data_IF_410302249017
#
_entry.id   IF_410302249017
#
_cell.length_a   1.000
_cell.length_b   1.000
_cell.length_c   1.000
_cell.angle_alpha   90.00
_cell.angle_beta   90.00
_cell.angle_gamma   90.00
#
_symmetry.space_group_name_H-M   'P 1'
#
loop_
_entity.id
_entity.type
_entity.pdbx_description
1 polymer ?
#
# COMPACT_ATOMS: atom_id res chain seq x y z
N UNK A 1 -21.71 -64.63 -11.16
CA UNK A 1 -22.56 -63.91 -10.28
C UNK A 1 -21.81 -62.24 -10.40
N UNK A 2 -22.74 -61.95 -11.21
CA UNK A 2 -22.46 -60.72 -12.04
C UNK A 2 -23.00 -59.52 -10.92
N UNK A 3 -22.43 -58.53 -10.49
CA UNK A 3 -22.30 -57.47 -9.94
C UNK A 3 -22.98 -56.30 -10.95
N UNK A 4 -24.14 -56.10 -10.87
CA UNK A 4 -24.85 -55.10 -11.29
C UNK A 4 -24.01 -53.85 -11.00
N UNK A 5 -23.63 -53.02 -11.58
CA UNK A 5 -23.37 -51.76 -11.62
C UNK A 5 -24.57 -51.07 -11.59
N UNK A 6 -25.59 -49.89 -10.61
CA UNK A 6 -26.18 -49.31 -10.37
C UNK A 6 -25.66 -47.78 -11.34
N UNK A 7 -26.00 -47.99 -12.25
CA UNK A 7 -25.91 -46.28 -13.18
C UNK A 7 -26.70 -45.42 -12.60
N UNK A 8 -26.07 -44.77 -12.00
CA UNK A 8 -27.06 -43.20 -11.52
C UNK A 8 -27.98 -42.72 -12.80
N UNK A 9 -29.27 -43.07 -12.55
CA UNK A 9 -29.81 -41.81 -13.57
C UNK A 9 -30.02 -41.04 -13.44
N UNK A 10 -29.31 -39.93 -14.19
CA UNK A 10 -29.21 -38.54 -14.25
C UNK A 10 -30.68 -38.02 -14.80
N UNK A 11 -31.79 -37.55 -13.56
CA UNK A 11 -33.09 -36.94 -14.31
C UNK A 11 -32.58 -35.63 -14.65
N UNK A 12 -32.75 -35.69 -16.25
CA UNK A 12 -32.59 -33.95 -17.03
C UNK A 12 -34.34 -33.73 -16.90
N UNK A 13 -34.20 -32.69 -16.37
CA UNK A 13 -35.72 -31.91 -16.53
C UNK A 13 -35.90 -31.61 -17.91
N UNK A 14 -36.04 -32.13 -19.20
CA UNK A 14 -36.50 -30.93 -20.71
C UNK A 14 -38.06 -30.87 -20.00
N UNK A 15 -37.37 -29.78 -20.84
CA UNK A 15 -38.48 -28.56 -21.45
C UNK A 15 -40.00 -29.25 -22.27
N UNK A 16 -40.41 -28.02 -22.36
CA UNK A 16 -41.90 -28.59 -23.25
C UNK A 16 -41.56 -29.09 -24.56
N UNK A 17 -40.50 -28.60 -25.30
CA UNK A 17 -40.32 -29.02 -26.63
C UNK A 17 -39.25 -29.67 -26.46
N UNK A 18 -38.73 -30.58 -24.96
CA UNK A 18 -37.67 -31.52 -25.13
C UNK A 18 -36.04 -31.24 -25.65
N UNK A 19 -36.18 -30.11 -24.78
CA UNK A 19 -34.04 -29.44 -25.20
C UNK A 19 -33.97 -29.43 -23.21
N UNK A 20 -33.10 -30.25 -23.22
CA UNK A 20 -32.35 -30.00 -21.59
C UNK A 20 -31.72 -28.66 -20.91
N UNK A 21 -31.86 -28.18 -20.31
CA UNK A 21 -31.23 -27.05 -19.58
C UNK A 21 -29.68 -27.07 -20.27
N UNK A 22 -30.10 -25.64 -20.99
CA UNK A 22 -28.13 -25.06 -21.18
C UNK A 22 -27.88 -25.07 -20.32
N UNK A 23 -26.33 -25.24 -20.77
CA UNK A 23 -25.33 -25.15 -20.07
C UNK A 23 -24.48 -23.93 -19.48
N UNK A 24 -25.64 -22.80 -19.29
CA UNK A 24 -25.49 -21.50 -18.79
C UNK A 24 -26.04 -21.25 -17.66
N UNK A 25 -25.07 -20.58 -17.08
CA UNK A 25 -25.61 -20.29 -15.80
C UNK A 25 -27.25 -19.97 -15.39
N UNK A 26 -27.68 -20.82 -13.97
CA UNK A 26 -28.90 -20.41 -13.95
C UNK A 26 -29.44 -19.05 -13.53
N UNK A 27 -28.49 -17.64 -13.08
CA UNK A 27 -28.67 -16.77 -12.75
C UNK A 27 -27.85 -15.71 -13.90
N UNK A 28 -28.83 -14.90 -14.07
CA UNK A 28 -28.39 -13.98 -14.94
C UNK A 28 -27.08 -12.80 -15.09
N UNK A 29 -26.57 -13.40 -13.02
CA UNK A 29 -25.21 -12.27 -13.19
C UNK A 29 -24.22 -13.50 -13.42
N UNK A 30 -23.06 -13.07 -14.55
CA UNK A 30 -21.46 -13.41 -15.06
C UNK A 30 -20.96 -13.83 -13.69
N UNK A 31 -20.73 -14.97 -13.19
CA UNK A 31 -20.12 -15.64 -12.05
C UNK A 31 -18.94 -14.93 -12.44
N UNK A 32 -18.07 -14.34 -10.71
CA UNK A 32 -16.67 -13.71 -11.06
C UNK A 32 -15.84 -14.62 -11.40
N UNK A 33 -14.73 -14.06 -12.58
CA UNK A 33 -13.87 -15.12 -13.57
C UNK A 33 -12.72 -15.63 -12.09
N UNK A 34 -12.82 -17.30 -12.12
CA UNK A 34 -11.65 -17.69 -11.01
C UNK A 34 -10.07 -17.29 -12.26
N UNK A 35 -9.32 -17.49 -10.94
CA UNK A 35 -7.58 -17.11 -11.05
C UNK A 35 -7.55 -18.25 -12.16
N UNK A 36 -7.68 -19.14 -12.20
CA UNK A 36 -7.29 -20.03 -13.65
C UNK A 36 -8.13 -19.67 -15.06
N UNK A 37 -9.29 -19.26 -15.26
CA UNK A 37 -9.67 -18.98 -16.51
C UNK A 37 -9.39 -17.27 -16.84
N UNK A 38 -8.31 -16.46 -15.79
CA UNK A 38 -7.67 -15.40 -15.85
C UNK A 38 -6.53 -15.71 -16.14
N UNK A 39 -6.16 -17.00 -16.45
CA UNK A 39 -4.72 -17.55 -16.54
C UNK A 39 -4.72 -18.18 -18.30
N UNK A 40 -5.56 -18.89 -18.37
CA UNK A 40 -6.09 -18.81 -19.27
C UNK A 40 -6.03 -18.04 -20.77
N UNK A 41 -6.97 -17.12 -20.18
CA UNK A 41 -7.13 -15.85 -21.15
C UNK A 41 -5.89 -14.96 -21.39
N UNK A 42 -4.91 -14.80 -20.44
CA UNK A 42 -3.09 -14.24 -20.71
C UNK A 42 -2.77 -14.98 -21.45
N UNK A 43 -3.09 -16.44 -21.76
CA UNK A 43 -2.14 -17.06 -22.63
C UNK A 43 -2.59 -16.87 -23.87
N UNK A 44 -3.85 -16.78 -24.10
CA UNK A 44 -4.72 -17.03 -25.50
C UNK A 44 -4.12 -15.51 -26.07
N UNK A 45 -4.37 -14.57 -25.09
CA UNK A 45 -4.34 -13.07 -25.36
C UNK A 45 -2.54 -12.78 -25.73
N UNK A 46 -1.72 -13.94 -25.26
CA UNK A 46 -0.14 -13.74 -25.63
C UNK A 46 -0.09 -14.23 -26.94
N UNK A 47 -1.21 -14.71 -27.68
CA UNK A 47 -0.67 -15.42 -28.87
C UNK A 47 -1.17 -14.25 -30.32
N UNK A 48 -1.83 -12.85 -29.68
CA UNK A 48 -2.61 -11.91 -30.84
C UNK A 48 -1.13 -11.46 -31.17
N UNK A 49 0.00 -11.68 -32.01
CA UNK A 49 0.44 -10.90 -32.51
C UNK A 49 0.44 -9.70 -32.67
N UNK A 50 -0.08 -8.54 -32.25
CA UNK A 50 0.07 -7.15 -31.90
C UNK A 50 1.47 -6.74 -32.02
N UNK A 51 1.77 -5.83 -33.10
CA UNK A 51 3.30 -5.80 -33.27
C UNK A 51 3.14 -4.36 -32.21
N UNK A 52 4.33 -4.85 -31.04
CA UNK A 52 4.90 -3.85 -30.40
C UNK A 52 4.84 -2.85 -30.24
N UNK A 53 3.67 -1.95 -30.14
CA UNK A 53 3.69 -0.38 -30.21
C UNK A 53 4.58 0.30 -28.76
N UNK A 54 5.81 0.40 -29.21
CA UNK A 54 6.82 1.09 -28.21
C UNK A 54 6.22 2.65 -27.71
N UNK A 55 4.97 2.45 -27.47
CA UNK A 55 4.75 3.92 -26.76
C UNK A 55 5.88 3.95 -25.73
N UNK A 56 6.76 4.92 -25.77
CA UNK A 56 7.81 5.38 -24.49
C UNK A 56 6.47 7.00 -23.79
N UNK A 57 6.19 5.72 -23.26
CA UNK A 57 4.81 6.75 -22.31
C UNK A 57 4.60 6.16 -21.20
N UNK A 58 3.89 6.61 -19.95
CA UNK A 58 3.39 6.38 -18.89
C UNK A 58 2.60 5.03 -18.99
N UNK A 59 2.90 3.94 -18.03
CA UNK A 59 1.98 3.06 -17.63
C UNK A 59 0.98 3.57 -17.75
N UNK A 60 -0.26 2.70 -18.71
CA UNK A 60 -1.75 3.31 -18.76
C UNK A 60 -2.24 2.73 -17.13
N UNK A 61 -2.18 1.42 -16.70
CA UNK A 61 -2.18 0.44 -15.65
C UNK A 61 -1.87 0.65 -14.09
N UNK A 62 -1.04 1.47 -14.11
CA UNK A 62 0.09 2.10 -13.43
C UNK A 62 -1.07 3.76 -13.09
N UNK A 63 -1.26 4.30 -13.90
CA UNK A 63 -1.84 5.66 -14.06
C UNK A 63 -3.10 5.22 -13.38
N UNK A 64 -4.15 4.24 -13.70
CA UNK A 64 -5.40 4.09 -13.52
C UNK A 64 -5.30 3.74 -12.05
N UNK A 65 -4.17 3.12 -11.71
CA UNK A 65 -4.55 2.47 -10.30
C UNK A 65 -4.19 3.51 -8.99
N UNK A 66 -3.16 4.81 -9.66
CA UNK A 66 -2.60 5.40 -8.30
C UNK A 66 -3.25 5.73 -7.45
N UNK A 67 -4.80 6.15 -7.56
CA UNK A 67 -5.80 6.53 -6.67
C UNK A 67 -5.83 5.79 -5.73
N UNK A 68 -6.39 4.51 -6.44
CA UNK A 68 -6.33 2.88 -5.67
C UNK A 68 -4.93 2.99 -4.69
N UNK A 69 -4.16 3.29 -5.36
CA UNK A 69 -2.59 2.75 -4.66
C UNK A 69 -2.51 3.48 -3.66
N UNK A 70 -2.50 5.06 -3.69
CA UNK A 70 -2.35 5.89 -2.93
C UNK A 70 -3.91 5.95 -1.56
N UNK A 71 -4.95 5.24 -1.76
CA UNK A 71 -5.74 4.85 -0.61
C UNK A 71 -4.72 4.31 0.12
N UNK A 72 -4.85 2.78 -0.38
CA UNK A 72 -3.67 2.05 0.30
C UNK A 72 -2.68 2.16 1.31
N UNK A 73 -2.25 3.06 0.89
CA UNK A 73 -0.71 3.68 1.90
C UNK A 73 -1.40 4.57 3.13
N UNK A 74 -3.21 5.39 2.28
CA UNK A 74 -3.46 5.98 3.58
C UNK A 74 -4.31 5.07 4.34
N UNK A 75 -4.37 4.24 3.69
CA UNK A 75 -5.05 2.83 4.96
C UNK A 75 -4.34 2.25 5.96
N UNK A 76 -2.87 2.37 5.53
CA UNK A 76 -1.84 1.65 6.68
C UNK A 76 -1.63 2.63 7.78
N UNK A 77 -1.77 4.21 7.67
CA UNK A 77 -1.57 5.07 8.24
C UNK A 77 -2.83 5.65 9.07
N UNK A 78 -4.20 4.89 8.86
CA UNK A 78 -5.10 5.43 9.55
C UNK A 78 -5.03 4.70 10.76
N UNK A 79 -5.99 5.62 11.73
CA UNK A 79 -5.93 5.42 13.06
C UNK A 79 -7.36 4.47 13.30
N UNK A 80 -8.45 4.10 12.17
CA UNK A 80 -9.18 2.95 12.24
C UNK A 80 -10.95 3.75 12.55
N UNK A 81 -10.60 5.09 12.35
CA UNK A 81 -11.78 6.18 13.11
C UNK A 81 -12.81 5.50 12.07
N UNK A 82 -12.83 5.10 10.61
CA UNK A 82 -14.03 4.88 9.67
C UNK A 82 -14.92 3.54 10.25
N UNK A 83 -15.68 3.26 9.73
CA UNK A 83 -16.16 1.69 10.30
C UNK A 83 -15.69 1.03 8.39
N UNK A 84 -15.93 -0.57 9.34
CA UNK A 84 -15.40 -1.14 7.98
C UNK A 84 -15.70 -1.26 6.67
N UNK A 85 -17.49 -1.01 6.77
CA UNK A 85 -18.40 -1.28 5.70
C UNK A 85 -18.22 0.25 4.64
N UNK A 86 -17.98 1.28 5.71
CA UNK A 86 -17.20 2.65 4.50
C UNK A 86 -16.15 2.48 3.72
N UNK A 87 -15.14 1.60 4.36
CA UNK A 87 -14.09 1.42 3.34
C UNK A 87 -14.24 0.31 2.92
N UNK A 88 -14.64 -1.01 2.56
CA UNK A 88 -15.35 -1.26 2.22
C UNK A 88 -15.77 -1.26 0.58
N UNK A 89 -16.40 -0.21 1.18
CA UNK A 89 -17.33 0.47 -0.13
C UNK A 89 -16.51 1.53 -0.98
N UNK A 90 -15.40 2.08 -0.23
CA UNK A 90 -14.91 3.37 -1.28
C UNK A 90 -13.79 2.69 -1.63
N UNK A 91 -13.72 1.20 -1.03
CA UNK A 91 -12.64 0.33 -2.35
C UNK A 91 -13.00 -0.77 -3.42
N UNK A 92 -14.50 -0.81 -2.99
CA UNK A 92 -15.00 -1.56 -4.06
C UNK A 92 -15.07 -0.12 -5.39
N UNK A 93 -15.48 1.11 -4.95
CA UNK A 93 -15.76 2.34 -5.54
C UNK A 93 -14.45 2.27 -6.44
N UNK A 94 -13.22 2.00 -5.73
CA UNK A 94 -11.90 2.95 -6.43
C UNK A 94 -11.22 1.84 -7.10
N UNK A 95 -11.94 0.64 -6.74
CA UNK A 95 -11.43 -0.98 -7.64
C UNK A 95 -12.72 -0.73 -9.04
N UNK A 96 -13.75 -0.69 -9.06
CA UNK A 96 -14.59 -0.48 -10.36
C UNK A 96 -14.01 0.90 -10.97
N UNK A 97 -13.47 2.31 -10.56
CA UNK A 97 -13.03 3.09 -10.76
C UNK A 97 -11.74 2.40 -11.94
N UNK A 98 -10.68 1.71 -11.22
CA UNK A 98 -9.50 1.40 -11.79
C UNK A 98 -9.83 0.89 -13.19
N UNK A 99 -10.82 -0.21 -12.89
CA UNK A 99 -10.87 -1.40 -14.24
C UNK A 99 -11.56 -0.33 -15.61
N UNK A 100 -12.54 0.77 -14.88
CA UNK A 100 -12.97 1.71 -16.40
C UNK A 100 -11.69 2.65 -16.94
N UNK A 101 -11.50 2.93 -15.95
CA UNK A 101 -10.06 4.11 -16.18
C UNK A 101 -9.04 3.00 -17.31
N UNK A 102 -8.52 1.83 -16.99
CA UNK A 102 -7.95 1.20 -17.43
C UNK A 102 -7.81 0.40 -19.04
N UNK A 103 -9.36 0.37 -19.15
CA UNK A 103 -10.17 -0.07 -20.01
C UNK A 103 -10.41 1.34 -20.91
N UNK A 104 -10.75 2.60 -20.71
CA UNK A 104 -10.54 3.27 -20.83
C UNK A 104 -9.48 3.98 -21.79
N UNK A 105 -8.31 3.67 -21.04
CA UNK A 105 -7.19 4.00 -21.62
C UNK A 105 -6.42 3.13 -22.87
N UNK A 106 -7.84 2.11 -23.09
CA UNK A 106 -7.26 0.97 -23.81
C UNK A 106 -6.10 -0.34 -24.05
N UNK A 107 -5.90 -0.47 -22.65
CA UNK A 107 -5.53 -1.77 -21.66
C UNK A 107 -6.52 -2.98 -22.08
N UNK A 108 -5.99 -3.79 -22.59
CA UNK A 108 -6.99 -5.05 -22.85
C UNK A 108 -7.14 -5.80 -21.56
N UNK A 109 -8.43 -6.29 -21.63
CA UNK A 109 -9.42 -6.62 -20.51
C UNK A 109 -9.02 -7.70 -20.29
N UNK A 110 -7.89 -8.98 -20.61
CA UNK A 110 -7.50 -9.77 -19.61
C UNK A 110 -6.21 -9.52 -19.06
N UNK A 111 -5.39 -8.02 -18.90
CA UNK A 111 -4.65 -7.57 -18.07
C UNK A 111 -5.39 -6.86 -17.10
N UNK A 112 -6.60 -5.94 -17.40
CA UNK A 112 -7.33 -5.14 -16.72
C UNK A 112 -7.63 -6.38 -15.36
N UNK A 113 -8.07 -7.37 -15.80
CA UNK A 113 -8.90 -8.48 -14.97
C UNK A 113 -7.35 -9.05 -14.15
N UNK A 114 -6.42 -8.86 -14.39
CA UNK A 114 -5.50 -9.71 -14.22
C UNK A 114 -4.77 -8.75 -12.62
N UNK A 115 -4.40 -7.58 -13.07
CA UNK A 115 -4.51 -6.24 -12.38
C UNK A 115 -5.21 -5.86 -11.53
N UNK A 116 -6.87 -6.16 -11.42
CA UNK A 116 -8.15 -6.53 -10.32
C UNK A 116 -7.10 -6.89 -9.34
N UNK A 117 -7.41 -8.53 -9.81
CA UNK A 117 -6.92 -9.62 -8.91
C UNK A 117 -5.79 -9.20 -7.84
N UNK A 118 -4.46 -8.80 -8.39
CA UNK A 118 -3.15 -8.49 -7.82
C UNK A 118 -3.54 -7.07 -7.00
N UNK A 119 -4.48 -5.83 -7.32
CA UNK A 119 -5.23 -5.12 -6.64
C UNK A 119 -5.87 -5.43 -5.33
N UNK A 120 -6.88 -6.00 -5.54
CA UNK A 120 -7.65 -7.13 -4.66
C UNK A 120 -7.17 -7.74 -3.27
N UNK A 121 -5.84 -8.28 -3.90
CA UNK A 121 -5.07 -8.99 -3.16
C UNK A 121 -4.28 -8.07 -2.12
N UNK A 122 -4.07 -6.79 -2.66
CA UNK A 122 -3.40 -5.63 -1.98
C UNK A 122 -3.79 -4.95 -1.19
N UNK A 123 -5.27 -4.81 -1.28
CA UNK A 123 -5.72 -4.08 -0.62
C UNK A 123 -6.45 -4.89 0.77
N UNK A 124 -6.57 -5.99 0.09
CA UNK A 124 -7.27 -7.35 1.49
C UNK A 124 -6.42 -7.20 2.52
N UNK A 125 -5.00 -7.56 2.07
CA UNK A 125 -3.85 -7.75 2.90
C UNK A 125 -3.21 -6.63 3.52
N UNK A 126 -3.41 -5.29 2.58
CA UNK A 126 -3.15 -4.06 3.54
C UNK A 126 -4.43 -3.71 4.99
N UNK A 127 -5.41 -4.10 4.73
CA UNK A 127 -6.33 -3.82 5.82
C UNK A 127 -6.09 -4.75 7.14
N UNK A 128 -6.50 -6.12 6.51
CA UNK A 128 -5.81 -7.72 7.49
C UNK A 128 -4.45 -6.70 8.50
N UNK A 129 -3.38 -5.90 8.10
CA UNK A 129 -2.77 -6.20 8.24
C UNK A 129 -2.45 -4.72 9.28
N UNK A 130 -3.34 -3.81 9.40
CA UNK A 130 -3.53 -2.54 10.12
C UNK A 130 -4.12 -3.51 11.65
N UNK A 131 -4.03 -2.70 12.52
CA UNK A 131 -4.15 -3.11 14.00
C UNK A 131 -5.34 -3.04 14.31
N UNK A 132 -6.75 -2.41 13.61
CA UNK A 132 -7.76 -2.18 13.65
C UNK A 132 -8.98 -3.18 12.72
N UNK A 133 -8.01 -3.24 11.57
CA UNK A 133 -8.41 -4.71 10.60
C UNK A 133 -7.84 -6.15 11.08
N UNK A 134 -7.12 -6.41 11.53
CA UNK A 134 -6.66 -7.54 12.09
C UNK A 134 -7.80 -7.89 12.79
N UNK A 135 -8.31 -7.28 13.70
CA UNK A 135 -9.75 -7.81 14.77
C UNK A 135 -11.25 -7.70 14.30
N UNK A 136 -10.89 -7.27 12.74
CA UNK A 136 -12.53 -7.17 12.12
C UNK A 136 -12.97 -8.08 11.47
N UNK A 137 -14.05 -8.13 10.89
CA UNK A 137 -14.88 -9.08 10.18
C UNK A 137 -14.01 -9.28 8.26
N UNK A 138 -13.55 -8.23 7.94
CA UNK A 138 -12.75 -7.80 6.69
C UNK A 138 -12.92 -9.11 5.84
N UNK A 139 -12.54 -10.12 6.60
CA UNK A 139 -12.60 -11.65 5.41
C UNK A 139 -13.99 -11.84 5.22
N UNK A 140 -15.07 -11.54 5.81
CA UNK A 140 -16.38 -11.96 5.18
C UNK A 140 -16.98 -10.91 3.90
N UNK A 141 -16.06 -10.27 3.89
CA UNK A 141 -16.39 -8.94 2.69
C UNK A 141 -14.89 -8.75 2.26
N UNK A 142 -14.30 -9.15 1.76
CA UNK A 142 -12.89 -9.15 1.10
C UNK A 142 -13.14 -8.67 -0.62
N UNK A 143 -12.17 -7.76 -0.94
CA UNK A 143 -12.25 -7.50 -2.30
C UNK A 143 -12.45 -8.59 -3.45
N UNK A 144 -11.21 -9.75 -2.96
CA UNK A 144 -11.05 -10.53 -3.23
C UNK A 144 -11.97 -11.67 -4.02
N UNK A 145 -12.44 -12.07 -2.58
CA UNK A 145 -14.00 -12.82 -2.45
C UNK A 145 -14.97 -11.95 -3.37
N UNK A 146 -15.29 -11.04 -3.35
CA UNK A 146 -16.74 -10.26 -4.03
C UNK A 146 -15.77 -10.14 -5.52
N UNK A 147 -14.53 -9.80 -6.05
CA UNK A 147 -14.58 -10.11 -7.64
C UNK A 147 -14.01 -11.05 -8.05
N UNK A 148 -13.54 -11.75 -7.42
CA UNK A 148 -12.91 -13.70 -8.25
C UNK A 148 -13.26 -14.88 -7.02
N UNK A 149 -14.59 -14.44 -6.12
CA UNK A 149 -14.96 -15.64 -5.62
C UNK A 149 -13.63 -16.47 -4.67
N UNK A 150 -12.87 -15.58 -4.41
CA UNK A 150 -11.42 -16.53 -3.56
C UNK A 150 -11.20 -15.51 -2.37
N UNK A 151 -10.73 -16.62 -1.38
CA UNK A 151 -10.36 -16.14 -0.20
C UNK A 151 -9.02 -15.76 0.13
N UNK A 152 -8.19 -16.24 -0.58
CA UNK A 152 -6.41 -15.89 -0.23
C UNK A 152 -5.65 -15.94 -1.65
N UNK A 153 -5.11 -14.47 -2.08
CA UNK A 153 -4.33 -14.03 -3.39
C UNK A 153 -2.85 -14.11 -3.04
N UNK A 154 -2.59 -14.27 -1.63
CA UNK A 154 -1.33 -13.93 -1.74
C UNK A 154 -0.08 -14.68 -2.42
N UNK A 155 -0.27 -15.91 -2.46
CA UNK A 155 0.18 -17.24 -2.79
C UNK A 155 0.10 -16.98 -4.61
N UNK A 156 -1.27 -16.94 -5.08
CA UNK A 156 -1.35 -17.04 -6.76
C UNK A 156 -1.04 -15.21 -7.47
N UNK A 157 -0.44 -14.23 -6.48
CA UNK A 157 -0.11 -13.49 -6.78
C UNK A 157 1.22 -13.59 -7.26
N UNK A 158 2.10 -14.13 -6.85
CA UNK A 158 3.75 -14.51 -7.14
C UNK A 158 3.92 -15.80 -8.10
N UNK A 159 2.64 -16.56 -8.15
CA UNK A 159 2.53 -16.92 -9.50
C UNK A 159 2.46 -16.72 -10.38
N UNK A 160 1.48 -15.86 -10.38
CA UNK A 160 1.10 -14.63 -11.72
C UNK A 160 2.14 -13.88 -12.20
N UNK A 161 3.11 -13.39 -11.19
CA UNK A 161 4.44 -12.71 -11.22
C UNK A 161 5.71 -13.63 -11.81
N UNK A 162 5.91 -14.58 -11.51
CA UNK A 162 6.94 -16.03 -12.06
C UNK A 162 6.42 -15.79 -13.67
N UNK A 163 4.94 -16.07 -13.73
CA UNK A 163 4.66 -16.31 -14.93
C UNK A 163 5.04 -15.13 -15.98
N UNK A 164 4.28 -14.07 -15.40
CA UNK A 164 4.69 -12.79 -16.06
C UNK A 164 6.26 -11.95 -16.48
N UNK A 165 7.30 -12.63 -15.78
CA UNK A 165 8.66 -12.65 -15.98
C UNK A 165 9.28 -13.29 -16.94
N UNK A 166 8.32 -14.14 -17.38
CA UNK A 166 8.53 -15.07 -18.41
C UNK A 166 8.66 -14.47 -20.02
N UNK A 167 8.24 -13.45 -19.96
CA UNK A 167 8.39 -12.29 -20.93
C UNK A 167 7.69 -11.30 -20.66
N UNK A 168 9.03 -10.83 -20.00
CA UNK A 168 8.80 -8.72 -19.41
C UNK A 168 8.76 -8.28 -20.36
N UNK A 169 8.60 -8.06 -21.87
CA UNK A 169 8.46 -7.40 -22.48
C UNK A 169 7.79 -6.86 -23.29
N UNK A 170 6.69 -7.84 -23.63
CA UNK A 170 4.88 -8.11 -23.32
C UNK A 170 3.90 -7.51 -22.12
N UNK A 171 4.59 -8.12 -21.30
CA UNK A 171 4.16 -7.94 -19.94
C UNK A 171 4.63 -7.06 -19.11
N UNK A 172 5.39 -6.02 -19.43
CA UNK A 172 6.44 -4.64 -19.02
C UNK A 172 4.94 -4.12 -17.95
N UNK A 173 4.35 -3.32 -18.21
CA UNK A 173 3.02 -3.00 -17.59
C UNK A 173 2.16 -3.02 -16.58
N UNK A 174 2.41 -4.24 -16.34
CA UNK A 174 1.67 -5.74 -15.22
C UNK A 174 2.99 -5.65 -14.49
N UNK A 175 3.90 -5.85 -14.70
CA UNK A 175 5.45 -5.86 -14.23
C UNK A 175 5.81 -5.08 -13.32
N UNK A 176 5.68 -3.55 -13.61
CA UNK A 176 5.56 -2.31 -13.07
C UNK A 176 4.37 -1.85 -12.19
N UNK A 177 3.37 -2.37 -12.64
CA UNK A 177 2.02 -2.42 -11.45
C UNK A 177 2.69 -3.09 -10.27
N UNK A 178 2.71 -3.88 -10.77
CA UNK A 178 3.24 -5.66 -9.49
C UNK A 178 4.58 -5.26 -8.43
N UNK A 179 5.55 -4.35 -9.25
CA UNK A 179 6.96 -3.80 -8.44
C UNK A 179 6.29 -2.82 -7.51
N UNK A 180 5.10 -1.53 -7.84
CA UNK A 180 4.60 -0.89 -6.87
C UNK A 180 4.01 -1.56 -5.77
N UNK A 181 3.14 -2.18 -6.56
CA UNK A 181 2.51 -2.79 -4.98
C UNK A 181 3.54 -3.63 -3.89
N UNK A 182 4.88 -4.60 -4.51
CA UNK A 182 5.32 -5.10 -3.58
C UNK A 182 6.37 -4.01 -2.77
N UNK A 183 6.43 -2.60 -3.63
CA UNK A 183 7.25 -0.91 -3.07
C UNK A 183 5.62 -0.65 -2.09
N UNK A 184 4.93 -0.50 -1.96
CA UNK A 184 3.81 -0.13 -0.82
C UNK A 184 3.49 -1.17 0.46
N UNK A 185 4.58 -2.30 0.30
CA UNK A 185 4.70 -3.64 1.26
C UNK A 185 3.66 -4.16 1.27
N UNK A 186 3.04 -4.79 0.05
CA UNK A 186 2.64 -6.36 0.11
C UNK A 186 3.62 -7.41 -0.05
N UNK A 187 2.71 -8.26 0.90
CA UNK A 187 3.94 -9.63 1.39
C UNK A 187 3.54 -10.59 0.47
N UNK A 188 2.04 -11.10 0.59
CA UNK A 188 1.66 -12.14 0.31
C UNK A 188 1.91 -13.24 1.20
N UNK A 189 2.61 -14.67 0.32
CA UNK A 189 3.12 -15.65 1.06
C UNK A 189 4.13 -15.20 1.78
N UNK A 190 5.02 -14.47 1.72
CA UNK A 190 6.29 -14.12 1.97
C UNK A 190 5.94 -13.52 3.91
N UNK A 191 4.67 -12.99 3.96
CA UNK A 191 4.46 -12.79 5.25
C UNK A 191 4.81 -13.91 6.05
N UNK A 192 4.17 -15.10 6.35
CA UNK A 192 3.99 -16.59 6.94
C UNK A 192 5.73 -17.43 7.02
N UNK A 193 6.40 -16.82 6.04
CA UNK A 193 7.53 -17.88 5.69
C UNK A 193 8.91 -17.24 6.48
N UNK A 194 9.55 -18.49 6.82
CA UNK A 194 10.90 -17.90 7.47
C UNK A 194 11.66 -17.11 6.65
N UNK A 195 12.49 -16.20 7.27
CA UNK A 195 13.28 -15.68 5.96
C UNK A 195 12.13 -14.75 5.18
N UNK A 196 11.21 -14.82 5.22
CA UNK A 196 10.06 -13.85 4.01
C UNK A 196 10.66 -12.36 3.13
N UNK A 197 10.68 -11.50 4.64
CA UNK A 197 11.48 -10.03 4.49
C UNK A 197 12.35 -10.30 3.35
N UNK A 198 13.63 -11.26 3.58
CA UNK A 198 14.89 -11.10 2.82
C UNK A 198 14.23 -11.71 1.35
N UNK A 199 13.18 -12.71 1.24
CA UNK A 199 13.25 -13.05 -0.40
C UNK A 199 12.06 -12.38 -0.69
N UNK A 200 11.94 -11.64 -0.33
CA UNK A 200 10.24 -10.69 -0.79
C UNK A 200 11.83 -9.62 -1.32
N UNK A 201 12.69 -8.87 -0.18
CA UNK A 201 13.41 -8.66 -1.19
C UNK A 201 13.95 -8.74 -2.44
N UNK A 202 14.45 -9.84 -1.99
CA UNK A 202 15.54 -10.08 -3.24
C UNK A 202 14.59 -10.62 -4.56
N UNK A 203 13.32 -10.86 -4.43
CA UNK A 203 11.98 -10.69 -5.66
C UNK A 203 11.90 -9.75 -5.98
N UNK A 204 12.02 -8.59 -5.00
CA UNK A 204 11.43 -6.88 -5.23
C UNK A 204 12.63 -6.89 -6.47
N UNK A 205 13.87 -6.86 -6.53
CA UNK A 205 15.31 -6.64 -6.75
C UNK A 205 15.24 -7.37 -8.21
N UNK A 206 14.71 -8.55 -8.13
CA UNK A 206 15.03 -9.16 -9.51
C UNK A 206 14.10 -8.58 -10.31
N UNK A 207 12.76 -8.34 -10.14
CA UNK A 207 11.17 -7.34 -10.68
C UNK A 207 12.42 -6.34 -11.35
N UNK A 208 13.01 -5.43 -10.19
CA UNK A 208 13.00 -4.05 -10.51
C UNK A 208 14.26 -4.04 -11.87
N UNK A 209 15.43 -5.08 -11.58
CA UNK A 209 16.36 -5.26 -12.73
C UNK A 209 15.90 -5.51 -13.82
N UNK A 210 14.90 -6.52 -13.78
CA UNK A 210 14.17 -7.10 -15.24
C UNK A 210 13.18 -5.79 -15.76
N UNK A 211 12.60 -5.31 -15.03
CA UNK A 211 12.03 -3.78 -15.26
C UNK A 211 13.01 -2.99 -16.20
N UNK A 212 13.74 -2.59 -15.84
CA UNK A 212 15.15 -1.49 -16.06
C UNK A 212 15.95 -2.28 -17.11
N UNK A 213 15.73 -3.24 -17.29
CA UNK A 213 16.44 -4.16 -18.52
C UNK A 213 15.52 -3.58 -20.36
N UNK A 214 14.30 -4.12 -19.79
CA UNK A 214 13.31 -3.82 -20.70
C UNK A 214 13.06 -2.75 -20.99
N UNK A 215 13.01 -1.78 -20.32
CA UNK A 215 12.89 0.09 -20.44
C UNK A 215 14.16 0.42 -21.16
N UNK A 216 15.60 -0.16 -20.93
CA UNK A 216 16.32 0.55 -21.60
C UNK A 216 16.72 1.42 -20.03
N UNK A 217 18.36 1.48 -20.01
CA UNK A 217 18.73 2.54 -19.10
C UNK A 217 18.14 4.13 -19.80
N UNK A 218 17.28 4.49 -18.42
CA UNK A 218 17.11 6.33 -18.74
C UNK A 218 18.39 6.68 -19.72
N UNK A 219 18.63 7.17 -20.72
CA UNK A 219 19.99 7.84 -21.04
C UNK A 219 20.00 8.94 -20.20
N UNK A 220 20.84 8.74 -19.53
CA UNK A 220 22.02 9.46 -18.56
C UNK A 220 21.96 10.84 -19.49
N UNK A 221 20.95 11.69 -19.94
CA UNK A 221 21.46 12.94 -20.76
C UNK A 221 22.19 13.43 -19.76
N UNK A 222 23.61 13.82 -19.82
CA UNK A 222 24.47 14.55 -18.70
C UNK A 222 23.64 15.71 -18.62
N UNK A 223 23.12 15.54 -16.92
CA UNK A 223 22.20 16.44 -16.47
C UNK A 223 23.73 18.19 -16.81
N UNK A 224 23.14 18.47 -17.54
CA UNK A 224 23.57 20.11 -17.84
C UNK A 224 22.33 20.40 -16.52
N UNK A 225 23.05 20.95 -15.84
CA UNK A 225 22.69 22.27 -14.82
C UNK A 225 21.51 23.40 -15.24
N UNK A 226 20.52 22.51 -15.92
CA UNK A 226 19.64 23.26 -16.11
C UNK A 226 18.93 23.80 -14.85
N UNK A 227 19.46 25.58 -14.79
CA UNK A 227 18.64 26.37 -13.79
C UNK A 227 17.57 25.53 -13.75
N UNK A 228 16.82 24.33 -13.13
CA UNK A 228 15.36 24.08 -12.91
C UNK A 228 15.22 24.98 -12.12
N UNK A 229 14.01 25.95 -12.50
CA UNK A 229 13.14 26.62 -10.94
C UNK A 229 13.49 25.51 -9.78
N UNK A 230 14.06 25.74 -8.57
CA UNK A 230 14.00 24.98 -7.48
C UNK A 230 12.17 25.37 -7.37
N UNK A 231 11.91 24.29 -7.38
CA UNK A 231 10.67 23.68 -7.50
C UNK A 231 10.72 23.72 -5.46
N UNK A 232 10.76 24.98 -5.16
CA UNK A 232 10.32 24.95 -3.54
C UNK A 232 9.67 23.49 -2.73
N UNK A 233 10.34 22.35 -2.88
CA UNK A 233 9.69 21.19 -2.11
C UNK A 233 10.09 22.14 -0.38
N UNK A 234 8.69 22.43 -0.09
CA UNK A 234 8.64 22.71 1.34
C UNK A 234 9.45 21.45 2.00
N UNK A 235 10.35 21.58 2.15
CA UNK A 235 10.95 20.82 3.41
C UNK A 235 10.37 20.72 4.77
N UNK A 236 9.34 20.27 5.23
CA UNK A 236 9.21 20.20 6.50
C UNK A 236 10.44 20.78 7.10
N UNK A 237 10.21 21.95 8.18
CA UNK A 237 11.56 22.53 8.76
C UNK A 237 11.91 21.29 9.70
N UNK A 238 12.67 20.16 9.38
CA UNK A 238 13.50 19.62 10.00
C UNK A 238 13.86 20.58 11.43
N UNK A 239 13.60 20.77 12.50
CA UNK A 239 13.98 21.97 13.01
C UNK A 239 15.08 21.05 14.01
N UNK A 240 17.01 21.68 13.44
CA UNK A 240 18.17 21.16 13.83
C UNK A 240 18.13 20.84 15.65
N UNK A 241 18.64 19.71 15.89
CA UNK A 241 18.72 19.31 17.30
C UNK A 241 19.41 20.11 18.12
N UNK A 242 20.06 21.08 17.44
CA UNK A 242 21.08 22.30 17.86
C UNK A 242 19.90 23.42 18.45
N UNK A 243 19.10 23.79 17.76
CA UNK A 243 18.19 24.47 18.26
C UNK A 243 17.19 24.39 19.22
N UNK A 244 16.61 23.14 19.43
CA UNK A 244 16.50 22.90 21.08
C UNK A 244 17.28 22.72 21.57
N UNK A 245 18.41 22.11 22.02
CA UNK A 245 19.41 22.35 22.75
C UNK A 245 19.66 23.42 23.41
N UNK A 246 19.86 24.97 22.19
CA UNK A 246 20.07 26.18 22.73
C UNK A 246 18.74 26.33 23.33
N UNK A 247 17.92 26.42 23.20
CA UNK A 247 16.44 27.23 23.60
C UNK A 247 16.05 26.32 25.17
N UNK A 248 16.47 25.06 25.47
CA UNK A 248 16.33 24.33 26.30
C UNK A 248 17.38 24.93 27.87
N UNK A 249 18.62 25.31 26.95
CA UNK A 249 19.27 25.65 27.66
C UNK A 249 19.32 27.16 28.40
N UNK A 250 18.77 28.21 27.42
CA UNK A 250 18.32 29.13 27.23
C UNK A 250 16.97 29.36 28.80
N UNK A 251 16.55 28.84 28.15
CA UNK A 251 15.08 28.22 29.29
C UNK A 251 16.06 27.59 31.38
N UNK A 252 16.96 27.22 30.94
CA UNK A 252 17.50 26.69 32.51
C UNK A 252 18.10 27.92 32.91
N UNK A 253 18.81 28.61 32.16
CA UNK A 253 19.58 30.05 32.23
C UNK A 253 18.64 30.80 32.95
N UNK A 254 17.18 31.25 32.40
CA UNK A 254 16.44 31.79 32.77
C UNK A 254 15.46 31.48 33.74
N UNK A 255 15.84 30.00 34.46
CA UNK A 255 15.20 29.46 35.95
C UNK A 255 15.78 30.12 36.39
N UNK A 256 17.60 29.47 36.21
CA UNK A 256 18.51 29.85 37.42
C UNK A 256 18.88 31.19 38.06
N UNK A 257 18.68 31.78 36.86
CA UNK A 257 18.81 33.49 37.24
C UNK A 257 17.70 33.83 37.47
N UNK A 258 16.08 33.73 37.48
CA UNK A 258 15.14 34.38 38.35
C UNK A 258 15.63 33.45 39.59
N UNK A 259 15.58 32.29 39.89
CA UNK A 259 15.34 31.69 40.83
C UNK A 259 16.96 32.15 42.25
N UNK A 260 17.97 32.54 41.36
CA UNK A 260 18.80 33.05 42.53
C UNK A 260 18.59 34.88 42.79
N UNK A 261 18.14 35.34 42.01
CA UNK A 261 17.39 36.73 42.37
C UNK A 261 16.47 36.52 43.46
N UNK A 262 15.83 35.57 43.07
CA UNK A 262 14.65 35.64 44.43
C UNK A 262 15.07 35.17 45.59
N UNK A 263 15.88 33.99 45.53
CA UNK A 263 16.78 33.84 47.14
C UNK A 263 18.06 35.16 47.54
N UNK A 264 18.48 35.91 46.36
CA UNK A 264 19.03 36.94 46.93
C UNK A 264 18.65 38.02 47.72
N UNK A 265 16.99 37.97 47.27
CA UNK A 265 16.12 39.04 47.64
C UNK A 265 15.37 38.92 49.05
N UNK A 266 14.94 37.26 49.45
CA UNK A 266 14.86 36.79 50.45
C UNK A 266 15.71 36.71 51.51
N UNK A 267 17.43 36.27 51.06
CA UNK A 267 18.30 36.15 52.21
C UNK A 267 18.79 37.95 52.30
N UNK A 268 18.60 39.32 51.85
CA UNK A 268 18.97 40.34 51.81
C UNK A 268 17.62 40.55 53.09
N UNK A 269 16.27 40.02 53.00
CA UNK A 269 15.37 40.52 53.79
C UNK A 269 15.78 39.82 55.28
N UNK A 270 15.92 38.64 55.20
CA UNK A 270 16.38 37.50 56.37
C UNK A 270 17.58 38.32 57.22
N UNK A 271 18.42 38.75 56.77
CA UNK A 271 19.73 39.75 57.32
C UNK A 271 19.43 40.78 57.84
N UNK A 272 18.58 41.81 57.16
CA UNK A 272 18.10 42.62 57.53
C UNK A 272 18.12 43.06 59.02
N UNK A 273 17.34 42.23 60.13
CA UNK A 273 17.70 42.22 61.61
C UNK A 273 18.76 42.34 62.46
N UNK A 274 19.89 41.47 61.78
CA UNK A 274 20.86 41.27 62.67
C UNK A 274 21.86 42.44 62.10
N UNK A 275 22.06 43.55 61.24
CA UNK A 275 22.53 44.38 60.86
C UNK A 275 22.65 45.61 61.90
N UNK A 276 21.35 45.85 62.41
CA UNK A 276 20.63 46.74 63.09
C UNK A 276 21.32 46.45 64.27
N UNK A 277 21.28 45.22 64.73
CA UNK A 277 22.06 44.87 66.07
C UNK A 277 23.68 45.43 66.64
N UNK A 278 24.37 44.80 65.03
CA UNK A 278 25.63 44.95 65.07
C UNK A 278 26.36 47.23 65.18
N UNK A 279 25.00 47.62 64.77
CA UNK A 279 25.26 48.96 64.89
C UNK A 279 25.34 49.88 65.74
N UNK A 280 24.42 48.94 67.07
CA UNK A 280 24.18 50.01 68.34
C UNK A 280 25.29 49.13 69.45
N UNK A 281 25.78 47.72 68.67
CA UNK A 281 27.31 47.76 69.69
C UNK A 281 28.34 48.61 69.78
N UNK A 282 28.39 49.28 68.98
CA UNK A 282 29.50 49.81 68.48
C UNK A 282 29.27 51.72 69.00
N UNK A 283 28.02 51.97 69.63
CA UNK A 283 28.08 53.54 70.00
C UNK A 283 27.67 53.25 71.62
N UNK A 284 28.30 52.82 72.16
CA UNK A 284 28.74 53.42 74.00
C UNK A 284 30.35 53.83 74.08
N UNK A 285 30.05 55.97 74.20
CA UNK A 285 31.34 56.04 74.47
C UNK A 285 31.60 56.39 76.36
N UNK A 286 32.79 56.21 76.42
CA UNK A 286 33.25 56.35 77.78
C UNK A 286 33.22 57.33 78.39
#
# INVERSE_FOLDING_TARGET
>A
MDSEYLQDEKTVLLDHQGRGPGNGPITDFPAPPRFEQLEDRMIYAAHERGTPRFKMGFNPLVEAAWALLSQVVQLKSASGRESLGTVNDRMVLAITQFEARALHSGVESSQVMSARYVLCSVVDEAVVTTAWGSRSDWSKMSLLSRFHNETFGGEKVFQLLERLSRDPVKHLAMLELMYLCLSIGFEGKYRIMERGVSQLEAVRDALYRQIRHVRGEPLSAPLQPTRAGRARRKRLPVIPVTWVAVFTLACLLAMYTGFAWRLGEEATRALQPFQFSASELTQTPL
#
